data_IF_796888881530
#
_entry.id   IF_796888881530
#
_cell.length_a   1.000
_cell.length_b   1.000
_cell.length_c   1.000
_cell.angle_alpha   90.00
_cell.angle_beta   90.00
_cell.angle_gamma   90.00
#
_symmetry.space_group_name_H-M   'P 1'
#
loop_
_entity.id
_entity.type
_entity.pdbx_description
1 polymer ?
#
# COMPACT_ATOMS: atom_id res chain seq x y z
N UNK A 1 14.62 5.61 -17.38
CA UNK A 1 13.88 6.29 -16.23
C UNK A 1 12.29 5.56 -16.32
N UNK A 2 11.60 4.86 -15.39
CA UNK A 2 10.82 4.43 -15.41
C UNK A 2 9.43 5.92 -15.26
N UNK A 3 8.71 5.77 -16.15
CA UNK A 3 7.46 6.50 -16.10
C UNK A 3 6.33 6.50 -14.93
N UNK A 4 6.23 6.55 -13.75
CA UNK A 4 5.14 5.77 -12.74
C UNK A 4 3.87 6.63 -12.48
N UNK A 5 2.98 6.61 -12.62
CA UNK A 5 1.77 7.33 -11.77
C UNK A 5 1.57 7.10 -9.98
N UNK A 6 1.59 8.19 -10.00
CA UNK A 6 1.26 8.14 -8.16
C UNK A 6 0.16 8.84 -7.56
N UNK A 7 -0.68 8.31 -6.50
CA UNK A 7 -1.51 8.77 -6.18
C UNK A 7 -1.11 8.74 -4.63
N UNK A 8 -0.98 9.85 -4.29
CA UNK A 8 -0.29 10.57 -2.73
C UNK A 8 -1.56 10.72 -2.06
N UNK A 9 -2.04 9.47 -0.88
CA UNK A 9 -3.27 9.75 0.19
C UNK A 9 -2.52 9.45 1.35
N UNK A 10 -1.16 9.56 1.77
CA UNK A 10 -0.61 9.15 2.74
C UNK A 10 -0.99 10.63 3.85
N UNK A 11 -1.60 11.18 4.10
CA UNK A 11 -2.18 12.39 5.12
C UNK A 11 -3.05 11.63 5.82
N UNK A 12 -3.98 10.91 6.12
CA UNK A 12 -4.98 10.79 6.55
C UNK A 12 -5.97 9.12 6.24
N UNK A 13 -5.87 8.39 7.49
CA UNK A 13 -6.21 6.75 7.03
C UNK A 13 -6.98 6.18 8.29
N UNK A 14 -8.27 6.04 7.84
CA UNK A 14 -8.83 5.31 8.51
C UNK A 14 -10.13 4.25 7.83
N UNK A 15 -10.11 3.13 8.37
CA UNK A 15 -11.05 1.81 7.71
C UNK A 15 -11.91 2.40 6.91
N UNK A 16 -12.59 2.99 6.80
CA UNK A 16 -13.65 4.04 5.63
C UNK A 16 -12.84 4.51 4.74
N UNK A 17 -12.17 5.08 4.68
CA UNK A 17 -11.17 5.70 3.66
C UNK A 17 -10.40 4.89 2.73
N UNK A 18 -9.80 3.44 3.77
CA UNK A 18 -8.88 3.12 3.08
C UNK A 18 -9.60 1.88 2.02
N UNK A 19 -10.86 1.76 2.37
CA UNK A 19 -11.55 0.82 2.03
C UNK A 19 -11.93 1.67 0.56
N UNK A 20 -12.40 3.00 0.73
CA UNK A 20 -13.00 3.49 -0.92
C UNK A 20 -11.85 4.11 -1.69
N UNK A 21 -10.33 4.08 -1.14
CA UNK A 21 -8.99 4.38 -1.91
C UNK A 21 -8.79 3.04 -2.48
N UNK A 22 -8.93 1.92 -2.02
CA UNK A 22 -8.57 0.79 -2.58
C UNK A 22 -10.01 0.89 -3.77
N UNK A 23 -10.77 0.57 -3.44
CA UNK A 23 -12.29 0.71 -4.49
C UNK A 23 -12.10 1.85 -5.34
N UNK A 24 -11.63 2.70 -5.42
CA UNK A 24 -10.97 3.82 -6.43
C UNK A 24 -10.24 3.43 -7.47
N UNK A 25 -9.08 2.57 -6.62
CA UNK A 25 -7.58 1.68 -7.43
C UNK A 25 -8.34 1.03 -8.46
N UNK A 26 -9.35 0.11 -7.83
CA UNK A 26 -9.90 -0.90 -8.93
C UNK A 26 -10.38 -0.64 -9.41
N UNK A 27 -11.18 0.34 -9.61
CA UNK A 27 -12.05 1.09 -10.81
C UNK A 27 -11.39 1.88 -11.80
N UNK A 28 -10.37 2.08 -11.45
CA UNK A 28 -9.44 3.08 -12.38
C UNK A 28 -9.26 2.01 -13.60
N UNK A 29 -9.57 2.36 -14.99
CA UNK A 29 -9.24 1.78 -16.22
C UNK A 29 -7.99 1.30 -16.84
N UNK A 30 -6.96 0.49 -15.47
CA UNK A 30 -5.35 0.30 -16.44
C UNK A 30 -5.77 -1.29 -15.90
N UNK A 31 -5.12 -2.15 -16.40
CA UNK A 31 -5.06 -3.31 -16.20
C UNK A 31 -4.72 -3.76 -13.86
N UNK A 32 -5.07 -5.27 -14.17
CA UNK A 32 -4.53 -4.57 -12.11
C UNK A 32 -2.83 -4.90 -12.62
N UNK A 33 -2.59 -5.49 -13.45
CA UNK A 33 -1.07 -6.52 -12.83
C UNK A 33 0.08 -4.93 -13.26
N UNK A 34 -0.72 -3.56 -13.59
CA UNK A 34 0.20 -2.22 -13.47
C UNK A 34 -0.12 -1.44 -12.16
N UNK A 35 -0.71 -2.26 -10.91
CA UNK A 35 -1.85 -1.75 -9.97
C UNK A 35 -1.07 -2.22 -8.63
N UNK A 36 -0.26 -0.83 -7.44
CA UNK A 36 0.63 -1.45 -6.77
C UNK A 36 0.02 -0.65 -5.75
N UNK A 37 -0.29 -1.27 -4.47
CA UNK A 37 -0.63 -0.65 -2.87
C UNK A 37 0.24 -0.70 -1.89
N UNK A 38 0.85 0.56 -1.29
CA UNK A 38 1.12 0.39 -0.37
C UNK A 38 0.21 1.29 1.09
N UNK A 39 0.31 0.28 1.83
CA UNK A 39 -0.69 0.66 2.96
C UNK A 39 0.13 0.55 3.99
N UNK A 40 0.09 2.23 5.05
CA UNK A 40 0.72 2.11 6.02
C UNK A 40 -0.23 1.99 7.04
N UNK A 41 0.02 1.87 8.54
CA UNK A 41 -0.57 1.90 9.76
C UNK A 41 -1.58 2.49 9.78
N UNK A 42 -3.01 2.53 10.59
CA UNK A 42 -3.68 3.53 10.62
C UNK A 42 -3.93 3.94 12.27
N UNK A 43 -3.62 5.03 12.41
CA UNK A 43 -3.29 5.10 14.15
C UNK A 43 -4.60 5.31 14.63
N UNK A 44 -4.56 5.37 16.27
CA UNK A 44 -5.65 5.92 16.76
C UNK A 44 -7.01 4.66 17.20
N UNK A 45 -6.81 3.58 16.53
CA UNK A 45 -7.35 2.55 16.12
C UNK A 45 -7.57 1.44 18.18
N UNK A 46 -6.69 1.85 19.04
CA UNK A 46 -6.33 1.44 20.16
C UNK A 46 -5.91 -0.20 20.57
N UNK A 47 -6.78 -0.80 21.24
CA UNK A 47 -6.81 -2.62 21.44
C UNK A 47 -7.31 -3.21 19.98
N UNK A 48 -8.06 -2.61 19.44
CA UNK A 48 -8.12 -3.41 17.73
C UNK A 48 -7.27 -3.01 16.91
N UNK A 49 -6.46 -2.77 16.86
CA UNK A 49 -5.27 -2.43 15.67
C UNK A 49 -5.15 -3.37 14.99
N UNK A 50 -4.56 -4.46 15.90
CA UNK A 50 -4.18 -5.34 15.07
C UNK A 50 -5.53 -6.39 13.99
N UNK A 51 -6.67 -6.47 14.73
CA UNK A 51 -7.46 -7.20 13.93
C UNK A 51 -8.59 -6.05 12.93
N UNK A 52 -8.47 -4.54 13.09
CA UNK A 52 -9.04 -3.83 12.05
C UNK A 52 -7.95 -3.89 10.67
N UNK A 53 -6.83 -3.86 11.25
CA UNK A 53 -5.61 -4.04 9.81
C UNK A 53 -5.73 -5.18 9.00
N UNK A 54 -6.08 -6.59 10.17
CA UNK A 54 -6.32 -8.13 9.64
C UNK A 54 -7.37 -7.54 8.66
N UNK A 55 -9.04 -6.80 9.03
CA UNK A 55 -9.90 -7.24 8.18
C UNK A 55 -9.52 -6.54 6.97
N UNK A 56 -8.67 -5.56 7.29
CA UNK A 56 -9.10 -4.21 5.74
C UNK A 56 -8.27 -5.29 5.02
N UNK A 57 -6.74 -6.10 5.62
CA UNK A 57 -6.40 -6.77 4.27
C UNK A 57 -6.88 -8.22 3.91
N UNK A 58 -7.87 -8.24 4.71
CA UNK A 58 -8.82 -9.46 4.36
C UNK A 58 -9.49 -9.11 3.18
N UNK A 59 -10.33 -7.87 2.88
CA UNK A 59 -10.71 -7.27 1.74
C UNK A 59 -9.88 -7.52 0.58
N UNK A 60 -8.69 -7.35 1.08
CA UNK A 60 -7.53 -7.37 -0.57
C UNK A 60 -7.80 -8.68 -1.09
N UNK A 61 -8.11 -9.64 -0.36
CA UNK A 61 -7.52 -11.06 -0.67
C UNK A 61 -8.29 -11.67 -1.93
N UNK A 62 -9.50 -11.11 -2.47
CA UNK A 62 -9.87 -10.85 -3.28
C UNK A 62 -9.72 -10.04 -4.61
N UNK A 63 -8.81 -9.41 -4.50
CA UNK A 63 -8.37 -8.55 -5.87
C UNK A 63 -6.78 -9.00 -6.15
N UNK A 64 -6.82 -8.55 -7.31
CA UNK A 64 -5.62 -8.96 -8.49
C UNK A 64 -4.69 -7.88 -8.41
N UNK A 65 -3.75 -7.47 -7.46
CA UNK A 65 -2.54 -6.26 -7.99
C UNK A 65 -1.60 -6.89 -8.51
N UNK A 66 -0.57 -5.87 -8.71
CA UNK A 66 1.04 -6.65 -8.85
C UNK A 66 1.44 -6.65 -7.42
N UNK A 67 1.60 -5.57 -6.66
CA UNK A 67 2.22 -6.10 -5.63
C UNK A 67 0.41 -5.05 -4.60
N UNK A 68 0.22 -5.80 -2.82
CA UNK A 68 -0.06 -5.18 -1.93
C UNK A 68 1.37 -5.29 -1.02
N UNK A 69 2.21 -3.95 -0.96
CA UNK A 69 2.70 -3.59 0.35
C UNK A 69 2.35 -3.35 1.65
N UNK A 70 2.70 -3.71 2.83
CA UNK A 70 1.96 -3.35 3.95
C UNK A 70 3.16 -3.03 4.50
N UNK A 71 2.83 -1.76 5.31
CA UNK A 71 4.23 -1.29 6.09
C UNK A 71 3.71 -0.91 7.58
N UNK A 72 4.67 -1.77 8.65
CA UNK A 72 4.26 -1.68 9.74
C UNK A 72 3.75 -2.73 10.71
N UNK A 73 4.38 -2.87 11.58
CA UNK A 73 3.83 -3.65 12.92
C UNK A 73 2.37 -4.36 12.93
N UNK A 74 1.39 -3.48 12.36
CA UNK A 74 0.16 -3.92 12.68
C UNK A 74 -0.51 -4.79 11.87
N UNK A 75 0.73 -4.60 10.90
CA UNK A 75 0.04 -5.85 9.42
C UNK A 75 0.56 -7.07 9.83
N UNK A 76 1.45 -7.32 10.94
CA UNK A 76 2.04 -8.82 11.09
C UNK A 76 1.41 -9.89 11.25
N UNK A 77 -0.02 -9.90 11.68
CA UNK A 77 -1.26 -10.42 11.52
C UNK A 77 -1.78 -11.04 10.22
N UNK A 78 -1.69 -10.13 9.52
CA UNK A 78 -2.68 -10.55 8.25
C UNK A 78 -1.42 -10.86 7.70
N UNK A 79 -0.63 -10.43 7.50
CA UNK A 79 1.07 -11.96 6.90
C UNK A 79 1.28 -13.22 7.06
N UNK A 80 1.26 -13.35 8.27
CA UNK A 80 0.81 -14.32 9.01
C UNK A 80 -0.42 -15.59 8.72
N UNK A 81 -1.54 -15.09 8.22
CA UNK A 81 -3.22 -15.45 8.27
C UNK A 81 -3.45 -15.72 6.67
N UNK A 82 -2.62 -15.16 5.36
CA UNK A 82 -3.23 -14.47 5.06
C UNK A 82 -2.02 -15.53 3.25
N UNK A 83 -2.61 -16.38 2.69
CA UNK A 83 -1.79 -16.95 1.62
C UNK A 83 -2.94 -16.57 0.50
N UNK A 84 -2.44 -15.74 -0.55
CA UNK A 84 -3.38 -15.63 -1.72
C UNK A 84 -2.37 -15.58 -2.79
N UNK A 85 -2.79 -16.54 -3.69
CA UNK A 85 -1.66 -16.96 -4.76
C UNK A 85 -1.52 -16.17 -5.60
N UNK A 86 -2.88 -14.82 -6.05
CA UNK A 86 -2.85 -14.16 -6.73
C UNK A 86 -2.55 -12.79 -6.19
N UNK A 87 -2.30 -12.51 -5.39
CA UNK A 87 -1.80 -11.52 -4.69
C UNK A 87 -0.44 -11.28 -4.71
N UNK A 88 0.66 -10.77 -4.58
CA UNK A 88 1.92 -10.61 -3.91
C UNK A 88 1.82 -9.25 -3.11
N UNK A 89 1.29 -10.01 -1.82
CA UNK A 89 1.59 -9.59 -0.18
C UNK A 89 3.16 -9.72 0.40
N UNK A 90 3.65 -8.08 0.51
CA UNK A 90 5.08 -8.18 0.99
C UNK A 90 4.83 -7.19 2.12
N UNK A 91 5.59 -7.68 3.36
CA UNK A 91 5.27 -6.57 4.33
C UNK A 91 6.75 -6.15 4.81
N UNK A 92 7.18 -5.18 5.05
CA UNK A 92 8.10 -4.28 5.87
C UNK A 92 7.50 -4.23 6.96
N UNK A 93 8.42 -3.65 7.75
CA UNK A 93 8.40 -3.24 9.02
C UNK A 93 8.24 -1.64 9.26
N UNK A 94 8.90 -1.26 8.17
CA UNK A 94 9.09 -0.06 8.22
C UNK A 94 9.37 0.96 6.57
N UNK A 95 10.09 1.88 6.51
CA UNK A 95 10.14 2.26 4.75
C UNK A 95 11.49 2.02 4.23
N UNK A 96 12.63 1.74 4.99
CA UNK A 96 13.68 1.64 4.72
C UNK A 96 14.04 0.89 2.97
N UNK A 97 13.35 -0.36 3.09
CA UNK A 97 13.73 -1.21 1.95
C UNK A 97 12.52 -1.08 0.74
N UNK A 98 11.44 -0.06 1.31
CA UNK A 98 10.69 -0.60 -0.01
C UNK A 98 11.02 0.35 -1.20
N UNK A 99 11.88 1.57 -0.94
CA UNK A 99 12.23 2.26 -2.21
C UNK A 99 13.20 1.46 -3.26
N UNK A 100 13.90 0.78 -2.28
CA UNK A 100 15.00 -0.41 -3.26
C UNK A 100 14.31 -1.46 -3.82
N UNK A 101 12.93 -2.00 -3.69
CA UNK A 101 12.12 -2.89 -3.59
C UNK A 101 11.23 -2.09 -5.37
N UNK A 102 10.77 -1.00 -5.31
CA UNK A 102 9.98 -0.53 -5.96
C UNK A 102 11.04 -0.09 -7.14
N UNK A 103 12.12 0.19 -7.07
CA UNK A 103 13.09 0.58 -8.32
C UNK A 103 13.54 -0.87 -9.09
N UNK A 104 13.87 -1.93 -8.39
CA UNK A 104 13.79 -3.73 -9.18
C UNK A 104 12.43 -3.71 -9.78
N UNK A 105 11.44 -3.56 -8.71
CA UNK A 105 9.97 -4.34 -9.55
C UNK A 105 8.77 -3.23 -10.33
N UNK A 106 8.84 -2.42 -9.91
CA UNK A 106 8.19 -1.36 -11.13
C UNK A 106 8.32 -1.15 -12.48
N UNK A 107 7.00 -1.25 -13.43
CA UNK A 107 7.26 -0.95 -14.64
C UNK A 107 7.08 0.97 -15.11
N UNK A 108 7.26 0.61 -16.61
CA UNK A 108 6.62 1.55 -17.17
C UNK A 108 5.26 1.75 -16.78
N UNK A 109 4.24 2.44 -16.60
CA UNK A 109 2.99 3.14 -16.50
C UNK A 109 2.45 2.28 -15.26
N UNK A 110 2.73 2.14 -14.37
CA UNK A 110 2.58 1.03 -13.10
C UNK A 110 1.60 2.47 -12.22
N UNK A 111 0.56 2.27 -11.40
CA UNK A 111 -0.06 3.22 -10.60
C UNK A 111 -0.02 2.70 -9.55
N UNK A 112 0.55 3.75 -8.64
CA UNK A 112 1.13 3.67 -7.11
C UNK A 112 -0.11 4.24 -6.33
N UNK A 113 -0.83 3.54 -5.30
CA UNK A 113 -1.55 4.04 -4.30
C UNK A 113 -0.73 3.92 -3.39
N UNK A 114 -0.36 4.97 -2.42
CA UNK A 114 0.38 5.61 -0.97
C UNK A 114 -1.15 6.12 -0.43
N UNK A 115 -1.21 4.75 0.87
CA UNK A 115 -2.10 5.24 1.83
C UNK A 115 -1.91 4.91 3.64
N UNK A 116 -2.08 5.89 4.38
CA UNK A 116 -1.28 5.49 5.69
C UNK A 116 -1.81 7.10 6.63
N UNK A 117 -1.80 7.00 7.83
CA UNK A 117 -1.92 7.85 9.08
C UNK A 117 -0.98 9.11 8.41
N UNK A 118 -1.20 10.14 8.93
CA UNK A 118 -0.47 11.71 8.66
C UNK A 118 0.91 11.48 9.20
N UNK A 119 1.21 10.55 10.70
CA UNK A 119 2.03 10.58 11.54
C UNK A 119 3.04 9.61 11.39
N UNK A 120 2.63 8.91 10.38
CA UNK A 120 3.64 7.46 10.03
C UNK A 120 4.81 8.08 9.29
N UNK A 121 6.03 7.50 8.86
CA UNK A 121 7.38 7.59 8.48
C UNK A 121 6.70 7.73 6.90
N UNK A 122 5.86 6.85 6.44
CA UNK A 122 5.49 6.51 5.02
C UNK A 122 5.27 7.96 4.34
N UNK A 123 4.51 8.99 5.08
CA UNK A 123 4.25 10.07 4.75
C UNK A 123 5.17 11.36 3.77
N UNK A 124 7.05 10.84 4.67
CA UNK A 124 7.89 11.21 4.23
C UNK A 124 8.33 10.44 3.13
N UNK A 125 8.62 8.88 3.40
CA UNK A 125 8.84 7.87 2.00
C UNK A 125 7.54 8.38 0.38
N UNK A 126 6.50 8.97 0.53
CA UNK A 126 5.61 9.15 -0.50
C UNK A 126 6.09 10.48 -0.91
N UNK A 127 7.05 11.63 -0.22
CA UNK A 127 7.31 12.89 -0.59
C UNK A 127 8.66 12.47 -1.06
N UNK A 128 9.42 11.80 -0.79
CA UNK A 128 10.88 10.68 -1.42
C UNK A 128 10.40 10.54 -2.87
N UNK A 129 9.59 9.46 -2.84
CA UNK A 129 8.74 9.04 -4.43
C UNK A 129 8.87 9.77 -5.13
N UNK A 130 7.68 11.13 -5.12
CA UNK A 130 7.21 11.84 -5.79
C UNK A 130 8.55 12.66 -6.25
N UNK A 131 9.27 12.85 -5.94
CA UNK A 131 10.93 13.64 -6.35
C UNK A 131 11.66 12.83 -7.36
N UNK A 132 11.47 11.59 -6.85
CA UNK A 132 12.47 10.16 -7.77
C UNK A 132 11.50 10.12 -8.81
N UNK A 133 10.15 10.11 -8.98
CA UNK A 133 9.32 9.92 -10.27
C UNK A 133 9.29 10.83 -11.18
N UNK A 134 9.60 12.37 -10.85
CA UNK A 134 9.58 13.22 -11.73
C UNK A 134 10.62 13.90 -12.56
N UNK A 135 12.15 13.45 -12.00
CA UNK A 135 13.61 13.18 -13.16
C UNK A 135 13.58 12.39 -13.91
#
# INVERSE_FOLDING_TARGET
KKKINIIDESYNANPDTMLQSIKNLKNINVKNNKKIIILGTMNELGKNSYKIHYKLVKQLDDTIFKFVILCGEFFELSIKNFLNPNNEFIHFKNTNKIMQFLEEKVHNNDIILIKCSNSTKINNFAKKLLKQVSI
#
